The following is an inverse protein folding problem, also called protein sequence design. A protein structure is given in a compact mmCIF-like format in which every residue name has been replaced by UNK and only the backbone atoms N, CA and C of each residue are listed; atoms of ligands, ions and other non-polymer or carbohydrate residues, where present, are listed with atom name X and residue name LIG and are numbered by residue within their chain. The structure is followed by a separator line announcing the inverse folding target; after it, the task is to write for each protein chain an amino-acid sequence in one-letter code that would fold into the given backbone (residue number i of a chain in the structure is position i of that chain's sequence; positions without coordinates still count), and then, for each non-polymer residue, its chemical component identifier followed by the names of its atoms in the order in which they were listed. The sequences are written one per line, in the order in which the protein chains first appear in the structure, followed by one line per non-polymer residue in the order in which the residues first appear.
data_IF_584065406945
#
_entry.id   IF_584065406945
#
_cell.length_a   1.000
_cell.length_b   1.000
_cell.length_c   1.000
_cell.angle_alpha   90.00
_cell.angle_beta   90.00
_cell.angle_gamma   90.00
#
_symmetry.space_group_name_H-M   'P 1'
#
loop_
_entity.id
_entity.type
_entity.pdbx_description
1 polymer ?
#
# COMPACT_ATOMS: atom_id res chain seq x y z
N UNK A 1 12.92 -11.81 -28.91
CA UNK A 1 12.42 -10.81 -28.63
C UNK A 1 11.05 -10.16 -28.44
N UNK A 2 10.68 -10.68 -27.71
CA UNK A 2 8.91 -10.42 -27.57
C UNK A 2 8.34 -10.09 -26.17
N UNK A 3 9.23 -9.79 -25.13
CA UNK A 3 8.73 -8.74 -23.95
C UNK A 3 8.89 -7.77 -23.79
N UNK A 4 9.10 -6.24 -24.54
CA UNK A 4 9.15 -4.73 -24.03
C UNK A 4 8.04 -4.35 -24.61
N UNK A 5 6.34 -4.91 -25.58
CA UNK A 5 6.08 -4.22 -25.76
C UNK A 5 4.29 -4.70 -25.01
N UNK A 6 4.83 -5.59 -23.75
CA UNK A 6 3.49 -5.77 -23.05
C UNK A 6 3.89 -4.47 -22.00
N UNK A 7 4.83 -3.84 -20.97
CA UNK A 7 5.10 -3.47 -20.28
C UNK A 7 4.63 -1.80 -20.63
N UNK A 8 4.47 -1.55 -22.18
CA UNK A 8 3.97 -0.50 -22.50
C UNK A 8 2.68 -0.09 -22.08
N UNK A 9 1.81 -1.50 -22.69
CA UNK A 9 0.51 -1.34 -22.68
C UNK A 9 -0.46 -1.17 -21.06
N UNK A 10 0.37 -2.05 -20.55
CA UNK A 10 0.29 -1.89 -18.81
C UNK A 10 1.00 0.02 -18.21
N UNK A 11 1.41 0.73 -18.78
CA UNK A 11 1.72 1.96 -18.16
C UNK A 11 0.83 2.93 -18.19
N UNK A 12 -0.60 3.43 -19.11
CA UNK A 12 -1.60 4.02 -18.60
C UNK A 12 -2.55 3.57 -17.00
N UNK A 13 -2.38 2.53 -16.81
CA UNK A 13 -3.31 1.54 -15.31
C UNK A 13 -2.67 1.90 -14.41
N UNK A 14 -1.23 1.97 -14.97
CA UNK A 14 -0.15 1.98 -13.67
C UNK A 14 -0.04 3.13 -13.00
N UNK A 15 0.26 4.41 -14.29
CA UNK A 15 -0.17 5.54 -13.41
C UNK A 15 -1.42 6.13 -13.19
N UNK A 16 -2.93 5.66 -13.57
CA UNK A 16 -4.20 5.71 -13.35
C UNK A 16 -4.29 4.93 -11.50
N UNK A 17 -3.49 4.41 -11.49
CA UNK A 17 -3.42 3.31 -9.97
C UNK A 17 -3.03 4.47 -9.19
N UNK A 18 -2.13 4.91 -9.96
CA UNK A 18 -0.79 5.81 -9.08
C UNK A 18 -1.65 7.12 -8.55
N UNK A 19 -1.96 7.83 -9.50
CA UNK A 19 -2.89 8.92 -9.38
C UNK A 19 -4.10 8.72 -8.06
N UNK A 20 -4.92 7.34 -8.20
CA UNK A 20 -6.11 7.23 -7.61
C UNK A 20 -5.15 6.80 -5.91
N UNK A 21 -4.07 6.41 -5.88
CA UNK A 21 -3.46 6.13 -4.39
C UNK A 21 -3.10 7.70 -3.84
N UNK A 22 -2.44 8.67 -4.93
CA UNK A 22 -2.06 9.61 -4.04
C UNK A 22 -3.60 10.92 -3.73
N UNK A 23 -4.76 10.62 -3.98
CA UNK A 23 -5.81 11.21 -4.04
C UNK A 23 -6.09 10.54 -2.53
N UNK A 24 -6.38 9.11 -2.85
CA UNK A 24 -6.50 8.42 -1.41
C UNK A 24 -5.28 8.72 -0.70
N UNK A 25 -4.46 8.84 -0.37
CA UNK A 25 -3.51 9.18 1.04
C UNK A 25 -3.52 10.76 0.93
N UNK A 26 -4.03 11.64 0.27
CA UNK A 26 -4.31 12.96 0.89
C UNK A 26 -5.43 13.01 1.64
N UNK A 27 -6.71 12.47 1.18
CA UNK A 27 -7.50 12.21 1.51
C UNK A 27 -7.44 11.58 3.28
N UNK A 28 -7.05 10.69 2.76
CA UNK A 28 -7.30 9.60 4.24
C UNK A 28 -5.96 10.87 5.46
N UNK A 29 -5.19 11.41 5.04
CA UNK A 29 -4.39 12.47 5.53
C UNK A 29 -5.34 13.92 6.14
N UNK A 30 -6.24 14.13 5.36
CA UNK A 30 -7.02 15.81 5.40
C UNK A 30 -7.95 14.45 6.91
N UNK A 31 -8.37 13.37 6.38
CA UNK A 31 -9.29 13.20 7.99
C UNK A 31 -9.26 12.66 8.62
N UNK A 32 -7.91 11.61 9.17
CA UNK A 32 -7.38 11.15 9.94
C UNK A 32 -6.09 11.71 10.72
N UNK A 33 -5.70 12.70 9.74
CA UNK A 33 -4.66 13.15 10.52
C UNK A 33 -3.23 12.47 9.63
N UNK A 34 -1.83 12.81 10.20
CA UNK A 34 -0.57 12.46 9.82
C UNK A 34 -0.45 11.17 10.16
N UNK A 35 -0.61 11.48 11.78
CA UNK A 35 -0.44 10.23 12.55
C UNK A 35 -0.87 9.04 11.90
N UNK A 36 -1.95 8.27 11.62
CA UNK A 36 -2.88 7.42 11.00
C UNK A 36 -2.51 7.23 9.83
N UNK A 37 -1.98 8.41 9.00
CA UNK A 37 -1.50 8.14 7.68
C UNK A 37 -0.31 6.98 7.59
N UNK A 38 0.40 7.80 8.55
CA UNK A 38 1.88 7.21 8.44
C UNK A 38 2.03 5.68 9.04
N UNK A 39 1.20 5.43 10.13
CA UNK A 39 0.42 3.91 10.69
C UNK A 39 -0.09 3.13 9.08
N UNK A 40 -0.77 3.50 8.29
CA UNK A 40 -1.64 2.82 7.37
C UNK A 40 -0.91 2.64 6.24
N UNK A 41 0.11 3.35 6.25
CA UNK A 41 1.22 3.78 4.73
C UNK A 41 2.16 2.90 5.40
N UNK A 42 2.80 2.71 6.48
CA UNK A 42 3.85 1.74 7.36
C UNK A 42 3.70 0.45 6.89
N UNK A 43 2.10 -0.26 7.28
CA UNK A 43 1.49 -1.60 6.85
C UNK A 43 1.72 -1.51 5.01
N UNK A 44 0.89 -0.67 4.67
CA UNK A 44 0.75 -1.04 3.26
C UNK A 44 2.70 -1.68 2.78
N UNK A 45 3.68 -0.79 2.80
CA UNK A 45 4.88 -0.54 2.57
C UNK A 45 5.17 -1.91 2.88
N UNK A 46 5.17 -2.36 4.06
CA UNK A 46 5.47 -3.75 4.46
C UNK A 46 4.85 -5.21 3.80
N UNK A 47 3.69 -4.53 3.57
CA UNK A 47 2.39 -5.79 2.77
C UNK A 47 2.66 -5.67 1.49
N UNK A 48 3.80 -4.34 0.62
CA UNK A 48 4.07 -4.59 -0.81
C UNK A 48 5.74 -5.44 -0.81
N UNK A 49 6.27 -5.03 0.40
CA UNK A 49 7.45 -5.89 0.71
C UNK A 49 7.49 -7.56 0.55
N UNK A 50 6.68 -7.72 1.39
CA UNK A 50 6.76 -9.16 1.81
C UNK A 50 5.89 -9.44 0.50
N UNK A 51 5.42 -9.48 -0.08
CA UNK A 51 4.26 -9.72 -1.19
C UNK A 51 5.71 -9.57 -2.86
N UNK A 52 6.67 -9.16 -2.45
CA UNK A 52 8.29 -9.12 -3.55
C UNK A 52 8.99 -9.95 -3.02
N UNK A 53 9.32 -10.20 -1.47
CA UNK A 53 10.40 -10.86 -1.06
C UNK A 53 10.05 -11.91 -0.23
N UNK A 54 8.82 -12.55 -0.48
CA UNK A 54 8.66 -13.62 0.68
C UNK A 54 9.54 -13.54 2.12
N UNK A 55 10.08 -12.74 2.46
CA UNK A 55 10.63 -12.24 4.02
C UNK A 55 9.38 -12.60 4.93
N UNK A 56 9.60 -13.71 5.53
CA UNK A 56 8.94 -13.84 6.34
C UNK A 56 9.46 -12.79 8.03
N UNK A 57 10.23 -11.94 8.12
CA UNK A 57 10.46 -10.60 8.97
C UNK A 57 9.43 -9.63 8.67
N UNK A 58 9.50 -9.97 7.26
CA UNK A 58 8.44 -8.36 6.33
C UNK A 58 6.81 -9.64 7.09
N UNK A 59 6.50 -10.43 7.05
CA UNK A 59 5.44 -11.40 7.62
C UNK A 59 5.31 -10.94 9.03
N UNK A 60 6.53 -11.07 10.08
CA UNK A 60 6.06 -10.98 11.13
C UNK A 60 5.84 -9.06 11.56
N UNK A 61 6.75 -8.34 11.01
CA UNK A 61 6.29 -6.73 11.29
C UNK A 61 4.75 -6.09 10.86
N UNK A 62 4.64 -7.20 9.26
CA UNK A 62 2.99 -6.96 8.72
C UNK A 62 1.89 -7.28 10.03
N UNK A 63 2.13 -8.94 10.64
CA UNK A 63 1.85 -9.19 11.78
C UNK A 63 1.41 -8.26 12.84
N UNK A 64 2.27 -7.55 13.11
CA UNK A 64 2.65 -6.33 14.43
C UNK A 64 1.81 -5.26 13.99
N UNK A 65 1.93 -4.82 12.88
CA UNK A 65 1.17 -3.72 12.69
C UNK A 65 -0.17 -3.46 12.09
N UNK A 66 -0.60 -4.80 11.93
CA UNK A 66 -2.43 -5.15 12.38
C UNK A 66 -2.84 -5.35 13.24
N UNK A 67 -1.89 -6.30 14.18
CA UNK A 67 -2.59 -6.19 15.52
C UNK A 67 -2.66 -4.94 16.65
N UNK A 68 -2.15 -3.61 16.16
CA UNK A 68 -2.60 -2.37 16.38
C UNK A 68 -3.28 -1.47 15.93
N UNK A 69 -4.31 -2.01 14.62
CA UNK A 69 -5.14 -1.10 14.00
C UNK A 69 -6.24 -1.64 14.82
N UNK A 70 -7.39 -0.28 14.80
CA UNK A 70 -8.74 -0.92 15.07
C UNK A 70 -9.56 -1.55 14.24
N UNK A 71 -11.15 -2.08 14.37
CA UNK A 71 -11.49 -2.74 13.27
C UNK A 71 -11.88 -1.19 12.09
N UNK A 72 -12.24 -0.30 12.49
CA UNK A 72 -12.18 1.05 11.43
C UNK A 72 -11.57 1.62 10.80
N UNK A 73 -9.53 1.24 11.38
CA UNK A 73 -8.59 1.53 10.35
C UNK A 73 -8.02 0.44 9.58
N UNK A 74 -8.79 -0.94 10.20
CA UNK A 74 -9.16 -1.90 8.90
C UNK A 74 -9.50 -1.73 7.44
N UNK A 75 -10.40 -0.93 7.41
CA UNK A 75 -11.09 -1.06 6.21
C UNK A 75 -10.20 0.14 4.84
N UNK A 76 -9.19 0.85 5.53
CA UNK A 76 -8.37 1.69 4.79
C UNK A 76 -7.13 0.75 4.05
N UNK A 77 -7.21 -0.37 4.55
CA UNK A 77 -6.01 -1.18 3.85
C UNK A 77 -6.46 -2.39 3.23
N UNK A 78 -7.32 -2.43 2.61
CA UNK A 78 -8.21 -3.39 1.64
C UNK A 78 -7.85 -2.98 0.26
#
# INVERSE_FOLDING_TARGET
MTSSTNLDKDLPLRDDIRFLGRILGDTLRDQEGEVIFQLIEGIRQTAIRYRRTGDDKARVQLEHGLDGLSPEDTIAVV
#
